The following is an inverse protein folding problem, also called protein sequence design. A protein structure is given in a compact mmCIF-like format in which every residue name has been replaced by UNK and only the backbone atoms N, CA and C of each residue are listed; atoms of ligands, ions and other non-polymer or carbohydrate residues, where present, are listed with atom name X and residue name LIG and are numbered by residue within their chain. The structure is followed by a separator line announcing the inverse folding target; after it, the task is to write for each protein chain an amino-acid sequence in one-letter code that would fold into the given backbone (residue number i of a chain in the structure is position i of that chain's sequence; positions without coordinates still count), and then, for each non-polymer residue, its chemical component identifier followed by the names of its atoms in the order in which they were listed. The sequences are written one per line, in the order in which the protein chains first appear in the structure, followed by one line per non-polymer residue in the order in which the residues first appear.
data_IF_706079894641
#
_entry.id   IF_706079894641
#
_cell.length_a   1.000
_cell.length_b   1.000
_cell.length_c   1.000
_cell.angle_alpha   90.00
_cell.angle_beta   90.00
_cell.angle_gamma   90.00
#
_symmetry.space_group_name_H-M   'P 1'
#
loop_
_entity.id
_entity.type
_entity.pdbx_description
1 polymer ?
#
# COMPACT_ATOMS: atom_id res chain seq x y z
N UNK A 1 74.46 52.13 47.74
CA UNK A 1 73.82 53.34 47.10
C UNK A 1 73.03 52.84 45.41
N UNK A 2 71.85 53.66 45.59
CA UNK A 2 71.10 53.72 44.67
C UNK A 2 70.06 52.21 45.04
N UNK A 3 68.85 52.52 45.90
CA UNK A 3 67.26 51.65 45.95
C UNK A 3 67.04 51.94 44.50
N UNK A 4 66.46 50.52 43.96
CA UNK A 4 65.83 50.23 42.93
C UNK A 4 63.86 50.04 43.54
N UNK A 5 62.97 50.86 43.58
CA UNK A 5 61.67 50.32 43.97
C UNK A 5 61.16 49.44 42.59
N UNK A 6 60.71 48.58 43.27
CA UNK A 6 60.02 47.54 42.64
C UNK A 6 58.41 47.66 42.64
N UNK A 7 58.04 47.94 41.47
CA UNK A 7 56.26 48.62 41.20
C UNK A 7 55.95 47.17 41.01
N UNK A 8 54.65 46.59 41.57
CA UNK A 8 53.60 45.30 41.97
C UNK A 8 52.93 45.75 40.91
N UNK A 9 52.76 45.26 39.70
CA UNK A 9 51.73 45.18 38.86
C UNK A 9 50.39 44.15 39.17
N UNK A 10 49.23 44.32 39.92
CA UNK A 10 48.16 43.08 40.02
C UNK A 10 47.73 43.20 38.87
N UNK A 11 46.87 41.63 38.17
CA UNK A 11 46.75 41.41 37.38
C UNK A 11 45.15 40.72 38.01
N UNK A 12 44.43 41.45 38.00
CA UNK A 12 42.92 41.59 37.89
C UNK A 12 42.23 40.08 36.57
N UNK A 13 42.04 39.08 36.99
CA UNK A 13 41.36 38.26 36.14
C UNK A 13 39.95 38.45 36.15
N UNK A 14 39.43 39.22 35.14
CA UNK A 14 37.86 38.91 35.14
C UNK A 14 37.43 37.59 34.71
N UNK A 15 36.65 37.04 35.25
CA UNK A 15 35.77 35.70 34.92
C UNK A 15 34.41 36.24 34.23
N UNK A 16 34.54 36.24 33.19
CA UNK A 16 32.90 36.90 32.57
C UNK A 16 32.75 35.24 32.34
N UNK A 17 31.66 35.40 33.10
CA UNK A 17 30.43 33.98 32.80
C UNK A 17 29.25 34.25 31.79
N UNK A 18 30.10 32.95 30.91
CA UNK A 18 28.86 33.46 29.85
C UNK A 18 27.75 32.46 29.60
N UNK A 19 26.35 33.21 30.13
CA UNK A 19 25.65 32.66 30.47
C UNK A 19 24.65 32.15 29.14
N UNK A 20 24.76 31.07 28.99
CA UNK A 20 24.63 30.23 27.52
C UNK A 20 22.93 29.66 28.52
N UNK A 21 22.24 30.87 27.53
CA UNK A 21 20.51 30.44 27.26
C UNK A 21 20.13 29.63 26.51
N UNK A 22 20.11 28.47 27.04
CA UNK A 22 19.59 26.98 26.00
C UNK A 22 18.10 27.81 25.91
N UNK A 23 17.83 27.74 24.85
CA UNK A 23 16.44 28.00 24.60
C UNK A 23 16.08 26.87 23.72
N UNK A 24 15.30 26.45 24.48
CA UNK A 24 14.33 25.05 24.44
C UNK A 24 13.57 25.34 23.37
N UNK A 25 13.78 24.98 21.67
CA UNK A 25 12.69 24.98 21.26
C UNK A 25 11.37 24.18 21.85
N UNK A 26 10.51 24.43 22.07
CA UNK A 26 9.31 23.82 22.76
C UNK A 26 8.71 23.63 21.21
N UNK A 27 9.22 22.36 20.92
CA UNK A 27 8.78 21.29 19.91
C UNK A 27 7.41 21.61 19.94
N UNK A 28 6.10 22.22 19.26
CA UNK A 28 5.01 22.21 19.77
C UNK A 28 4.58 21.20 19.22
N UNK A 29 4.18 20.67 20.30
CA UNK A 29 3.24 19.22 20.92
C UNK A 29 2.33 19.66 20.33
N UNK A 30 1.67 18.90 18.96
CA UNK A 30 0.51 18.51 18.47
C UNK A 30 -0.25 18.21 19.74
N UNK A 31 -1.59 19.16 20.23
CA UNK A 31 -2.17 19.27 21.43
C UNK A 31 -3.39 17.82 21.57
N UNK A 32 -2.49 17.24 22.13
CA UNK A 32 -3.27 15.69 22.00
C UNK A 32 -4.76 15.86 22.08
N UNK A 33 -5.65 16.23 21.39
CA UNK A 33 -6.86 16.00 21.72
C UNK A 33 -7.44 14.70 22.24
N UNK A 34 -8.68 14.83 23.48
CA UNK A 34 -9.47 13.64 23.48
C UNK A 34 -9.85 13.21 22.61
N UNK A 35 -10.23 11.60 22.52
CA UNK A 35 -10.64 10.88 21.02
C UNK A 35 -12.18 11.32 21.50
N UNK A 36 -12.64 11.24 23.03
CA UNK A 36 -14.25 11.74 23.01
C UNK A 36 -14.74 12.92 22.23
N UNK A 37 -13.74 14.02 22.21
CA UNK A 37 -13.17 15.52 21.82
C UNK A 37 -13.33 15.25 20.36
N UNK A 38 -13.05 14.18 19.78
CA UNK A 38 -12.90 14.49 18.10
C UNK A 38 -13.94 13.52 17.49
N UNK A 39 -14.57 12.82 18.60
CA UNK A 39 -15.65 12.06 18.24
C UNK A 39 -17.60 12.94 17.98
N UNK A 40 -17.34 13.99 19.15
CA UNK A 40 -18.24 14.77 19.45
C UNK A 40 -17.80 15.18 18.29
N UNK A 41 -16.69 16.11 18.15
CA UNK A 41 -16.95 17.54 16.70
C UNK A 41 -17.00 16.38 14.90
N UNK A 42 -17.08 15.33 15.43
CA UNK A 42 -16.84 14.56 13.60
C UNK A 42 -18.42 14.03 13.91
N UNK A 43 -19.57 13.98 14.82
CA UNK A 43 -21.19 14.04 14.83
C UNK A 43 -21.78 15.31 13.85
N UNK A 44 -22.46 15.12 12.63
CA UNK A 44 -22.74 15.43 11.58
C UNK A 44 -22.04 15.76 10.36
N UNK A 45 -20.71 15.51 10.46
CA UNK A 45 -19.77 15.60 9.70
C UNK A 45 -19.87 14.94 8.32
N UNK A 46 -19.51 15.24 7.04
CA UNK A 46 -19.51 14.19 6.25
C UNK A 46 -17.84 14.61 5.43
N UNK A 47 -18.15 13.15 5.63
CA UNK A 47 -16.79 12.71 4.93
C UNK A 47 -16.32 12.34 3.10
N UNK A 48 -15.71 12.86 2.80
CA UNK A 48 -15.44 12.70 1.51
C UNK A 48 -14.37 11.63 1.09
N UNK A 49 -14.28 10.27 1.19
CA UNK A 49 -13.30 9.30 0.71
C UNK A 49 -12.69 9.23 -0.47
N UNK A 50 -12.04 9.72 -0.92
CA UNK A 50 -11.32 9.66 -2.60
C UNK A 50 -10.10 8.05 -2.38
N UNK A 51 -10.78 7.03 -3.16
CA UNK A 51 -10.13 5.98 -3.75
C UNK A 51 -10.52 5.00 -5.01
N UNK A 52 -9.73 4.11 -5.06
CA UNK A 52 -9.82 3.09 -6.13
C UNK A 52 -11.42 3.21 -6.59
N UNK A 53 -11.61 2.67 -7.31
CA UNK A 53 -13.49 2.72 -7.77
C UNK A 53 -13.58 0.97 -8.49
N UNK A 54 -12.41 0.65 -9.02
CA UNK A 54 -12.37 -0.46 -10.17
C UNK A 54 -13.22 -1.76 -9.57
N UNK A 55 -13.27 -2.45 -7.90
CA UNK A 55 -14.13 -3.28 -7.71
C UNK A 55 -15.23 -3.09 -6.78
N UNK A 56 -16.35 -3.85 -7.78
CA UNK A 56 -17.91 -3.99 -7.06
C UNK A 56 -17.86 -3.66 -5.67
N UNK A 57 -17.07 -4.99 -5.13
CA UNK A 57 -17.22 -5.59 -4.20
C UNK A 57 -16.84 -4.69 -2.56
N UNK A 58 -15.64 -3.67 -3.17
CA UNK A 58 -15.10 -2.56 -2.39
C UNK A 58 -16.41 -1.73 -1.99
N UNK A 59 -16.68 -1.11 -3.39
CA UNK A 59 -17.32 -0.13 -3.59
C UNK A 59 -19.08 -0.31 -2.44
N UNK A 60 -19.67 -1.28 -2.82
CA UNK A 60 -20.78 -2.07 -1.95
C UNK A 60 -20.52 -2.07 -0.28
N UNK A 61 -19.02 -2.62 -0.23
CA UNK A 61 -18.47 -2.62 1.18
C UNK A 61 -18.26 -1.07 1.84
N UNK A 62 -18.24 -0.21 0.98
CA UNK A 62 -17.53 0.76 1.43
C UNK A 62 -19.15 1.61 1.71
N UNK A 63 -19.77 1.50 0.64
CA UNK A 63 -21.00 2.25 0.55
C UNK A 63 -22.11 2.19 1.30
N UNK A 64 -22.01 0.57 1.57
CA UNK A 64 -23.40 -0.09 2.30
C UNK A 64 -22.74 -0.41 3.64
N UNK A 65 -21.90 -1.27 4.41
CA UNK A 65 -21.21 -1.35 5.83
C UNK A 65 -20.66 -0.42 6.56
N UNK A 66 -20.12 0.04 6.17
CA UNK A 66 -19.37 1.05 6.39
C UNK A 66 -19.96 2.58 6.66
N UNK A 67 -20.62 2.82 5.45
CA UNK A 67 -21.14 4.06 5.47
C UNK A 67 -22.50 4.02 6.51
N UNK A 68 -23.12 2.73 6.54
CA UNK A 68 -24.67 2.17 7.50
C UNK A 68 -23.89 2.02 8.79
N UNK A 69 -22.93 2.08 9.05
CA UNK A 69 -22.08 1.57 10.34
C UNK A 69 -21.81 3.50 10.74
N UNK A 70 -21.21 3.96 10.39
CA UNK A 70 -20.50 5.40 10.61
C UNK A 70 -21.74 5.98 10.54
N UNK A 71 -22.81 5.98 9.71
CA UNK A 71 -23.82 6.96 10.26
C UNK A 71 -24.59 6.16 11.28
N UNK A 72 -24.95 5.53 11.75
CA UNK A 72 -25.65 4.89 13.11
C UNK A 72 -24.52 5.07 14.13
N UNK A 73 -23.68 4.49 14.16
CA UNK A 73 -22.73 4.99 15.60
C UNK A 73 -22.22 6.46 15.89
N UNK A 74 -21.61 7.06 14.83
CA UNK A 74 -21.17 8.51 14.76
C UNK A 74 -21.57 9.58 14.22
N UNK A 75 -22.98 9.13 13.72
CA UNK A 75 -24.20 10.24 13.15
C UNK A 75 -23.06 10.46 11.96
N UNK A 76 -21.75 10.35 11.03
CA UNK A 76 -21.12 10.34 9.89
C UNK A 76 -21.88 10.03 8.46
N UNK A 77 -21.77 10.91 8.03
CA UNK A 77 -22.35 10.31 6.50
C UNK A 77 -21.01 10.57 5.77
N UNK A 78 -20.28 9.36 5.03
CA UNK A 78 -19.54 8.89 4.25
C UNK A 78 -19.65 8.49 2.81
N UNK A 79 -19.02 9.06 1.90
CA UNK A 79 -19.29 9.72 0.53
C UNK A 79 -18.31 8.91 -0.59
N UNK A 80 -18.17 7.72 -0.68
CA UNK A 80 -17.47 7.43 -1.44
C UNK A 80 -16.76 8.71 -2.72
N UNK A 81 -15.89 8.83 -3.07
CA UNK A 81 -15.16 9.42 -4.48
C UNK A 81 -14.58 8.77 -5.53
N UNK A 82 -15.34 8.02 -6.24
CA UNK A 82 -14.15 6.71 -6.87
C UNK A 82 -12.96 7.37 -7.89
N UNK A 83 -11.87 7.35 -7.78
CA UNK A 83 -10.81 7.66 -8.68
C UNK A 83 -10.38 6.49 -9.61
N UNK A 84 -10.10 6.76 -10.42
CA UNK A 84 -8.98 5.20 -11.36
C UNK A 84 -7.97 5.50 -10.90
N UNK A 85 -7.16 6.47 -10.49
CA UNK A 85 -5.90 6.05 -9.91
C UNK A 85 -5.84 7.83 -9.10
N UNK A 86 -5.37 7.53 -8.01
CA UNK A 86 -4.92 8.34 -6.62
C UNK A 86 -4.27 9.61 -6.97
N UNK A 87 -3.55 8.95 -7.78
CA UNK A 87 -2.62 10.70 -8.46
C UNK A 87 -3.09 11.48 -8.79
N UNK A 88 -4.48 11.27 -9.32
CA UNK A 88 -5.65 12.50 -9.76
C UNK A 88 -5.54 13.61 -8.35
N UNK A 89 -6.21 13.05 -7.93
CA UNK A 89 -6.63 13.19 -6.44
C UNK A 89 -5.15 14.35 -5.64
N UNK A 90 -3.55 13.66 -5.62
CA UNK A 90 -2.53 14.25 -5.32
C UNK A 90 -2.53 15.46 -6.47
N UNK A 91 -2.18 15.17 -7.35
CA UNK A 91 -2.17 16.45 -8.85
C UNK A 91 -2.94 17.06 -8.08
N UNK A 92 -4.29 17.49 -7.83
CA UNK A 92 -5.47 17.88 -7.19
C UNK A 92 -4.50 19.31 -5.86
N UNK A 93 -4.41 18.49 -4.51
CA UNK A 93 -3.79 18.29 -3.26
C UNK A 93 -2.72 19.32 -3.67
N UNK A 94 -1.13 19.04 -4.90
CA UNK A 94 -0.22 20.26 -5.23
C UNK A 94 -1.07 21.32 -5.39
N UNK A 95 -1.70 21.52 -6.33
CA UNK A 95 -2.60 22.62 -7.16
C UNK A 95 -2.92 23.63 -6.02
N UNK A 96 -3.70 23.07 -5.02
CA UNK A 96 -4.61 23.24 -3.81
C UNK A 96 -3.32 24.13 -2.90
N UNK A 97 -2.08 23.58 -2.49
CA UNK A 97 -1.31 24.07 -2.05
C UNK A 97 -0.60 25.17 -2.79
N UNK A 98 -0.15 25.04 -3.55
CA UNK A 98 0.42 26.18 -4.78
C UNK A 98 -0.56 27.17 -4.94
N UNK A 99 -1.66 27.35 -4.46
CA UNK A 99 -2.66 28.07 -4.55
C UNK A 99 -2.84 28.72 -2.97
N UNK A 100 -2.49 28.20 -1.94
CA UNK A 100 -2.50 28.36 -0.90
C UNK A 100 -3.50 28.66 0.00
N UNK A 101 -4.55 27.24 -0.12
CA UNK A 101 -5.69 26.85 -0.06
C UNK A 101 -5.38 25.98 1.20
N UNK A 102 -5.44 26.39 2.20
CA UNK A 102 -5.23 25.56 3.89
C UNK A 102 -6.25 24.92 4.82
N UNK A 103 -7.28 25.37 4.05
CA UNK A 103 -8.36 24.81 4.74
C UNK A 103 -10.01 24.38 3.78
N UNK A 104 -10.84 23.95 3.85
CA UNK A 104 -11.83 23.79 2.92
C UNK A 104 -11.76 22.90 1.85
N UNK A 105 -10.76 21.90 1.79
CA UNK A 105 -10.73 21.01 0.69
C UNK A 105 -11.98 20.20 0.74
N UNK A 106 -11.74 19.04 -0.29
CA UNK A 106 -12.91 18.48 -1.13
C UNK A 106 -12.61 17.43 -0.61
N UNK A 107 -11.66 17.14 0.09
CA UNK A 107 -11.14 15.52 -0.05
C UNK A 107 -10.73 15.50 1.54
N UNK A 108 -11.24 14.48 1.98
CA UNK A 108 -11.22 14.03 4.11
C UNK A 108 -10.29 13.23 4.14
N UNK A 109 -10.44 12.04 3.44
CA UNK A 109 -10.15 11.31 3.44
C UNK A 109 -9.44 10.24 1.86
N UNK A 110 -7.95 9.62 1.96
CA UNK A 110 -7.47 8.93 0.44
C UNK A 110 -7.38 7.59 1.14
N UNK A 111 -7.56 6.81 0.12
CA UNK A 111 -7.27 5.51 0.00
C UNK A 111 -5.13 5.11 -1.19
N UNK A 112 -4.49 5.04 -0.05
CA UNK A 112 -3.35 5.67 -0.65
C UNK A 112 -2.04 4.97 -0.77
N UNK A 113 -1.04 4.37 -1.11
CA UNK A 113 0.08 3.80 -1.33
C UNK A 113 1.45 4.40 -2.19
N UNK A 114 2.29 3.90 -1.49
CA UNK A 114 3.52 4.23 -2.40
C UNK A 114 3.91 5.72 -2.76
N UNK A 115 4.28 6.06 -3.90
CA UNK A 115 4.89 6.88 -5.04
C UNK A 115 3.94 8.05 -4.50
N UNK A 116 2.76 8.00 -4.43
CA UNK A 116 1.68 8.46 -3.99
C UNK A 116 1.80 9.32 -2.11
N UNK A 117 2.07 8.00 -1.52
CA UNK A 117 2.08 9.04 -0.33
C UNK A 117 3.48 9.66 -0.03
N UNK A 118 4.12 8.89 -0.66
CA UNK A 118 5.66 9.82 -0.12
C UNK A 118 6.00 10.86 -0.83
N UNK A 119 4.75 11.06 -1.92
CA UNK A 119 5.13 12.58 -2.78
C UNK A 119 3.96 13.65 -1.90
N UNK A 120 2.79 12.92 -0.99
CA UNK A 120 2.14 13.42 -0.48
C UNK A 120 3.20 14.03 0.81
N UNK A 121 3.62 13.26 1.93
CA UNK A 121 4.60 13.32 2.58
C UNK A 121 5.75 14.32 2.33
N UNK A 122 6.52 14.28 1.31
CA UNK A 122 7.79 15.19 1.39
C UNK A 122 6.90 16.55 0.64
N UNK A 123 6.21 16.59 0.31
CA UNK A 123 5.52 17.76 0.04
C UNK A 123 4.34 18.16 0.98
N UNK A 124 4.59 18.08 1.94
CA UNK A 124 3.87 18.25 3.35
C UNK A 124 2.07 18.32 3.12
N UNK A 125 1.36 17.93 1.74
CA UNK A 125 0.13 17.51 1.79
C UNK A 125 -0.59 16.91 2.75
N UNK A 126 -0.13 16.11 3.73
CA UNK A 126 -1.15 15.41 4.95
C UNK A 126 -1.25 16.36 6.10
N UNK A 127 -1.97 15.79 6.41
CA UNK A 127 -2.52 15.94 8.05
C UNK A 127 -2.04 15.17 8.76
N UNK A 128 -0.91 15.87 9.73
CA UNK A 128 -0.78 14.86 10.72
C UNK A 128 1.04 14.85 11.44
N UNK A 129 1.35 13.99 11.90
CA UNK A 129 0.36 12.80 12.56
C UNK A 129 -0.93 12.45 13.35
N UNK A 130 -1.51 11.42 12.72
CA UNK A 130 -2.58 11.60 13.27
C UNK A 130 -3.20 10.03 13.79
N UNK A 131 -2.64 8.31 13.46
CA UNK A 131 -3.15 7.29 13.42
C UNK A 131 -2.36 7.09 15.35
N UNK A 132 -1.62 7.85 16.24
CA UNK A 132 -1.29 7.33 17.09
C UNK A 132 -2.15 7.91 18.06
N UNK A 133 -2.94 8.74 17.40
CA UNK A 133 -4.39 9.12 18.18
C UNK A 133 -5.72 8.24 17.92
N UNK A 134 -5.60 7.28 17.49
CA UNK A 134 -6.54 6.44 17.02
C UNK A 134 -6.46 5.09 18.16
N UNK A 135 -7.87 5.10 19.03
CA UNK A 135 -7.81 3.99 20.07
C UNK A 135 -7.66 2.90 19.52
N UNK A 136 -7.99 2.20 18.13
CA UNK A 136 -7.90 0.54 17.25
C UNK A 136 -6.56 0.87 17.07
N UNK A 137 -5.25 1.43 16.99
CA UNK A 137 -4.10 1.37 15.91
C UNK A 137 -3.90 0.20 17.19
N UNK A 138 -3.47 0.03 18.42
CA UNK A 138 -2.82 -0.86 19.34
C UNK A 138 -3.48 -2.21 18.35
N UNK A 139 -4.22 -2.40 18.26
CA UNK A 139 -4.86 -3.61 17.37
C UNK A 139 -3.63 -3.87 16.39
N UNK A 140 -3.21 -3.00 15.55
CA UNK A 140 -2.14 -2.48 14.62
C UNK A 140 -0.35 -3.27 15.08
N UNK A 141 -0.23 -4.38 14.18
CA UNK A 141 1.40 -4.84 14.50
C UNK A 141 2.46 -3.78 13.49
N UNK A 142 2.54 -2.98 13.85
CA UNK A 142 3.18 -1.81 13.72
C UNK A 142 5.09 -2.41 13.77
N UNK A 143 5.21 -3.97 13.92
CA UNK A 143 6.59 -4.05 13.73
C UNK A 143 6.81 -4.54 12.48
N UNK A 144 5.64 -5.07 12.06
CA UNK A 144 5.53 -5.66 9.81
C UNK A 144 6.24 -4.49 9.40
N UNK A 145 7.43 -5.02 8.53
CA UNK A 145 7.74 -4.32 8.06
C UNK A 145 6.93 -3.56 6.74
N UNK A 146 5.79 -3.86 5.97
CA UNK A 146 4.68 -3.63 5.30
C UNK A 146 3.74 -2.61 5.68
N UNK A 147 3.79 -2.29 7.50
CA UNK A 147 2.70 -1.64 7.88
C UNK A 147 3.55 -0.50 8.48
N UNK A 148 5.21 -0.43 8.55
CA UNK A 148 6.32 0.06 9.30
C UNK A 148 6.41 1.45 8.37
N UNK A 149 6.39 0.84 6.47
CA UNK A 149 6.76 1.75 5.96
C UNK A 149 6.09 1.42 4.93
N UNK A 150 5.52 2.02 3.87
CA UNK A 150 4.89 2.39 2.52
C UNK A 150 6.03 2.18 1.54
N UNK A 151 6.10 0.96 0.43
CA UNK A 151 7.09 1.11 -0.20
C UNK A 151 8.38 1.72 -0.42
N UNK A 152 8.99 1.76 1.06
CA UNK A 152 10.12 1.62 1.64
C UNK A 152 10.28 3.36 2.62
N UNK A 153 9.12 4.12 2.31
CA UNK A 153 8.79 5.48 2.83
C UNK A 153 8.39 4.99 4.44
N UNK A 154 9.06 5.55 5.26
CA UNK A 154 8.29 5.62 6.77
C UNK A 154 6.81 6.10 7.09
N UNK A 155 5.72 5.51 7.48
CA UNK A 155 4.60 6.06 7.66
C UNK A 155 4.33 7.11 8.68
N UNK A 156 4.96 7.21 9.81
CA UNK A 156 5.32 8.11 10.87
C UNK A 156 3.93 8.80 11.29
N UNK A 157 2.95 8.01 11.14
CA UNK A 157 2.28 7.65 12.01
C UNK A 157 0.67 9.15 10.88
N UNK A 158 0.95 9.32 9.59
CA UNK A 158 0.35 9.76 8.48
C UNK A 158 -0.81 9.17 7.70
N UNK A 159 -0.10 7.69 7.74
CA UNK A 159 -1.29 6.85 7.37
C UNK A 159 -1.76 5.67 8.90
N UNK A 160 -2.73 5.57 8.22
CA UNK A 160 -3.94 4.20 9.10
C UNK A 160 -3.77 2.91 8.03
N UNK A 161 -3.00 1.89 8.74
CA UNK A 161 -4.02 0.92 7.67
C UNK A 161 -4.99 0.11 7.75
N UNK A 162 -5.93 0.19 6.64
CA UNK A 162 -7.03 -0.30 6.64
C UNK A 162 -7.70 -1.83 5.96
N UNK A 163 -6.46 -2.55 5.45
CA UNK A 163 -6.12 -4.03 4.64
C UNK A 163 -4.96 -4.68 4.53
N UNK A 164 -4.62 -5.62 3.93
CA UNK A 164 -3.27 -6.25 3.44
C UNK A 164 -3.16 -6.64 2.38
N UNK A 165 -2.46 -7.15 1.40
CA UNK A 165 -2.33 -7.35 0.05
C UNK A 165 -1.26 -8.23 -0.17
N UNK A 166 -1.23 -8.84 -1.05
CA UNK A 166 -0.20 -9.99 -1.27
C UNK A 166 -0.21 -10.91 -2.34
N UNK A 167 0.59 -10.51 -3.86
CA UNK A 167 0.02 -11.17 -5.02
C UNK A 167 -0.12 -12.07 -5.17
N UNK A 168 -0.80 -13.49 -5.54
CA UNK A 168 -1.16 -14.44 -5.41
C UNK A 168 -1.47 -14.99 -6.98
N UNK A 169 -0.86 -15.96 -7.68
CA UNK A 169 -1.21 -16.62 -9.29
C UNK A 169 -2.23 -17.42 -9.02
N UNK A 170 -2.99 -17.16 -10.28
CA UNK A 170 -4.34 -17.80 -10.60
C UNK A 170 -4.67 -18.76 -11.67
N UNK A 171 -4.88 -20.03 -11.46
CA UNK A 171 -4.94 -20.68 -12.55
C UNK A 171 -5.97 -21.95 -12.37
N UNK A 172 -6.03 -22.64 -13.80
CA UNK A 172 -7.08 -23.55 -13.77
C UNK A 172 -6.52 -24.98 -13.62
N UNK A 173 -6.96 -25.87 -12.35
CA UNK A 173 -6.31 -27.09 -12.28
C UNK A 173 -6.81 -27.90 -13.98
N UNK A 174 -7.98 -27.56 -14.26
CA UNK A 174 -8.98 -28.02 -15.83
C UNK A 174 -7.33 -28.36 -16.71
N UNK A 175 -6.92 -27.27 -16.78
CA UNK A 175 -6.31 -26.20 -17.56
C UNK A 175 -4.90 -26.65 -17.87
N UNK A 176 -3.95 -26.21 -16.46
CA UNK A 176 -2.75 -26.60 -15.93
C UNK A 176 -2.52 -27.45 -14.74
N UNK A 177 -2.24 -28.78 -14.77
CA UNK A 177 -1.81 -29.99 -13.83
C UNK A 177 -1.36 -29.27 -12.92
N UNK A 178 -0.08 -28.98 -13.36
CA UNK A 178 1.12 -28.47 -12.56
C UNK A 178 1.67 -27.07 -12.86
N UNK A 179 1.09 -25.60 -11.53
CA UNK A 179 1.71 -24.45 -11.93
C UNK A 179 2.73 -24.44 -11.89
N UNK A 180 3.77 -23.81 -12.51
CA UNK A 180 5.02 -23.04 -12.01
C UNK A 180 5.13 -22.54 -10.79
N UNK A 181 6.08 -23.17 -10.06
CA UNK A 181 6.62 -22.59 -8.48
C UNK A 181 7.26 -21.60 -8.19
N UNK A 182 8.13 -20.90 -9.16
CA UNK A 182 9.14 -20.14 -9.59
C UNK A 182 8.92 -19.13 -10.40
N UNK A 183 9.66 -17.93 -10.12
CA UNK A 183 9.26 -17.45 -11.32
C UNK A 183 10.44 -17.80 -12.38
N UNK A 184 11.03 -18.54 -12.21
CA UNK A 184 12.05 -18.98 -13.31
C UNK A 184 11.25 -20.14 -14.34
N UNK A 185 10.35 -21.25 -13.58
CA UNK A 185 9.95 -21.87 -13.56
C UNK A 185 8.26 -21.29 -14.90
N UNK A 186 8.06 -20.05 -14.33
CA UNK A 186 7.11 -19.23 -15.17
C UNK A 186 7.67 -18.55 -16.21
N UNK A 187 8.18 -18.23 -16.52
CA UNK A 187 9.49 -17.82 -17.45
C UNK A 187 9.51 -18.85 -18.54
N UNK A 188 9.87 -20.46 -17.83
CA UNK A 188 10.07 -21.62 -18.62
C UNK A 188 8.54 -22.07 -19.42
N UNK A 189 7.98 -22.30 -18.57
CA UNK A 189 6.51 -22.29 -19.04
C UNK A 189 5.80 -21.22 -20.14
N UNK A 190 6.02 -20.12 -19.65
CA UNK A 190 5.61 -18.83 -20.82
C UNK A 190 5.87 -19.21 -22.30
N UNK A 191 7.77 -19.76 -22.63
CA UNK A 191 8.25 -19.82 -23.52
C UNK A 191 7.87 -20.90 -24.20
N UNK A 192 7.51 -22.03 -23.22
CA UNK A 192 6.84 -23.04 -24.21
C UNK A 192 5.21 -23.23 -24.29
N UNK A 193 4.52 -21.93 -23.87
CA UNK A 193 3.51 -22.01 -24.45
C UNK A 193 2.87 -20.42 -24.45
N UNK A 194 3.31 -20.66 -25.51
CA UNK A 194 3.22 -19.24 -26.85
C UNK A 194 2.09 -18.96 -26.98
N UNK A 195 1.69 -17.61 -26.26
CA UNK A 195 0.22 -16.50 -26.49
C UNK A 195 -0.83 -17.31 -24.95
N UNK A 196 -0.36 -17.63 -24.02
CA UNK A 196 -1.50 -18.36 -22.79
C UNK A 196 -0.64 -18.15 -21.50
N UNK A 197 -0.01 -16.54 -21.89
CA UNK A 197 0.03 -15.53 -20.58
C UNK A 197 0.42 -14.33 -21.03
N UNK A 198 -0.26 -12.93 -20.20
CA UNK A 198 -0.21 -11.85 -20.22
C UNK A 198 -0.41 -10.99 -19.19
N UNK A 199 0.28 -9.77 -19.04
CA UNK A 199 -0.33 -9.12 -17.22
C UNK A 199 -0.31 -7.50 -18.31
N UNK A 200 -0.91 -7.22 -17.29
CA UNK A 200 -1.25 -5.30 -17.85
C UNK A 200 -0.05 -4.69 -17.86
N UNK A 201 -0.52 -3.79 -18.80
CA UNK A 201 0.61 -2.79 -19.01
C UNK A 201 1.08 -2.06 -17.88
N UNK A 202 2.50 -1.84 -17.43
CA UNK A 202 2.64 -0.22 -15.98
C UNK A 202 2.48 0.70 -17.23
N UNK A 203 1.89 1.95 -15.96
CA UNK A 203 1.55 2.13 -14.74
C UNK A 203 0.89 1.31 -14.18
N UNK A 204 -0.05 0.16 -14.59
CA UNK A 204 -1.15 -0.43 -14.03
C UNK A 204 -0.74 -1.33 -12.82
N UNK A 205 -1.04 -1.06 -11.80
CA UNK A 205 -0.41 -1.14 -10.57
C UNK A 205 0.13 -2.37 -10.40
N UNK A 206 -0.75 -3.56 -11.24
CA UNK A 206 -0.71 -5.31 -10.67
C UNK A 206 -0.10 -5.65 -11.89
N UNK A 207 -0.37 -4.52 -13.32
CA UNK A 207 0.96 -5.02 -14.27
C UNK A 207 2.73 -4.77 -13.82
N UNK A 208 2.86 -3.66 -12.91
CA UNK A 208 4.04 -3.08 -12.40
C UNK A 208 4.26 -4.34 -11.54
N UNK A 209 3.69 -4.92 -10.78
CA UNK A 209 3.92 -5.70 -9.43
C UNK A 209 4.52 -6.99 -10.49
N UNK A 210 4.46 -7.68 -11.79
CA UNK A 210 4.82 -8.63 -12.53
C UNK A 210 5.97 -8.26 -12.94
N UNK A 211 6.46 -7.09 -13.38
CA UNK A 211 8.24 -6.25 -13.71
C UNK A 211 8.60 -6.37 -12.29
N UNK A 212 8.25 -5.99 -11.37
CA UNK A 212 9.02 -5.84 -9.78
C UNK A 212 9.21 -7.09 -9.43
N UNK A 213 8.65 -8.70 -9.63
CA UNK A 213 8.73 -10.07 -9.44
C UNK A 213 10.14 -10.18 -10.37
N UNK A 214 10.21 -10.02 -11.82
CA UNK A 214 11.06 -10.18 -12.22
C UNK A 214 12.77 -9.24 -12.25
N UNK A 215 12.10 -8.25 -12.10
CA UNK A 215 13.52 -7.44 -11.06
C UNK A 215 13.69 -8.01 -9.65
N UNK A 216 13.00 -8.81 -9.17
CA UNK A 216 13.06 -9.25 -7.60
C UNK A 216 14.16 -10.53 -8.04
N UNK A 217 13.82 -11.72 -9.31
CA UNK A 217 14.24 -12.90 -9.61
C UNK A 217 15.72 -12.59 -9.85
N UNK A 218 15.23 -11.65 -11.20
CA UNK A 218 16.90 -11.29 -11.81
C UNK A 218 17.91 -10.57 -10.60
N UNK A 219 17.82 -9.95 -9.96
CA UNK A 219 18.39 -9.24 -8.99
C UNK A 219 19.30 -10.26 -7.77
N UNK A 220 18.21 -11.36 -7.55
CA UNK A 220 18.57 -12.59 -6.18
C UNK A 220 18.19 -12.11 -5.04
N UNK A 221 18.15 -10.60 -4.54
CA UNK A 221 17.77 -11.00 -3.26
C UNK A 221 16.75 -9.57 -3.24
N UNK A 222 15.72 -9.76 -2.75
CA UNK A 222 14.61 -8.57 -2.52
C UNK A 222 15.03 -7.70 -1.44
N UNK A 223 15.45 -8.21 -0.01
CA UNK A 223 16.24 -7.32 1.01
C UNK A 223 17.04 -6.43 0.50
N UNK A 224 17.92 -6.74 -0.09
CA UNK A 224 18.69 -5.88 -0.41
C UNK A 224 18.31 -4.38 -1.10
N UNK A 225 17.41 -4.57 -1.50
CA UNK A 225 16.47 -3.19 -2.04
C UNK A 225 15.88 -2.41 -1.04
N UNK A 226 15.75 -3.18 -0.08
CA UNK A 226 14.85 -1.76 1.06
C UNK A 226 16.01 -1.16 2.11
N UNK A 227 16.78 -1.73 1.70
CA UNK A 227 18.45 -0.08 2.19
C UNK A 227 18.30 0.74 1.01
N UNK A 228 19.59 1.54 1.18
CA UNK A 228 19.61 2.51 0.48
C UNK A 228 20.41 2.08 -0.94
N UNK A 229 19.84 2.47 -2.06
CA UNK A 229 19.80 2.03 -3.67
C UNK A 229 20.99 2.44 -4.11
N UNK A 230 21.92 1.23 -4.61
CA UNK A 230 23.38 1.53 -5.44
C UNK A 230 22.65 1.52 -6.13
N UNK A 231 22.71 2.69 -7.22
CA UNK A 231 22.49 3.53 -8.27
C UNK A 231 23.07 2.05 -9.32
N UNK A 232 24.21 1.77 -9.43
CA UNK A 232 24.76 1.05 -10.42
C UNK A 232 24.86 -0.10 -10.68
N UNK A 233 24.01 -0.82 -9.45
CA UNK A 233 23.67 -2.28 -9.32
C UNK A 233 21.91 -2.33 -9.73
N UNK A 234 21.39 -1.45 -9.22
CA UNK A 234 20.09 -0.81 -9.79
C UNK A 234 20.28 -1.02 -11.33
N UNK A 235 20.66 -0.13 -12.21
CA UNK A 235 20.93 0.35 -13.46
C UNK A 235 21.37 -1.25 -14.13
N UNK A 236 22.00 -2.35 -13.49
CA UNK A 236 22.64 -3.38 -14.05
C UNK A 236 21.15 -4.40 -13.64
N UNK A 237 20.60 -4.67 -12.53
CA UNK A 237 19.40 -5.14 -12.32
C UNK A 237 18.28 -4.95 -13.03
N UNK A 238 17.77 -3.65 -13.66
CA UNK A 238 16.57 -2.94 -14.20
C UNK A 238 17.65 -3.22 -16.17
N UNK A 239 18.28 -2.96 -16.49
CA UNK A 239 18.86 -3.42 -17.99
C UNK A 239 18.51 -5.16 -18.21
N UNK A 240 19.31 -5.73 -16.78
CA UNK A 240 18.68 -7.28 -17.24
C UNK A 240 17.13 -7.65 -17.37
N UNK A 241 16.54 -7.00 -16.31
CA UNK A 241 14.90 -7.03 -16.35
C UNK A 241 14.83 -6.60 -17.45
N UNK A 242 14.60 -5.66 -18.26
CA UNK A 242 13.78 -5.27 -19.46
C UNK A 242 14.46 -6.15 -20.70
N UNK A 243 15.76 -6.56 -20.38
CA UNK A 243 16.18 -7.68 -21.04
C UNK A 243 15.28 -9.26 -21.25
N UNK A 244 15.22 -9.70 -19.69
CA UNK A 244 13.71 -10.91 -19.82
C UNK A 244 12.88 -10.12 -20.43
N UNK A 245 12.07 -9.23 -20.05
CA UNK A 245 11.07 -9.00 -20.64
C UNK A 245 10.85 -8.76 -22.29
N UNK A 246 11.91 -8.19 -22.90
CA UNK A 246 11.96 -8.40 -24.28
C UNK A 246 12.18 -9.53 -24.79
N UNK A 247 12.50 -10.57 -24.58
CA UNK A 247 12.87 -12.09 -24.54
C UNK A 247 12.18 -12.61 -24.93
N UNK A 248 10.71 -12.22 -23.21
CA UNK A 248 9.61 -12.87 -23.26
C UNK A 248 8.62 -12.42 -24.20
N UNK A 249 8.25 -11.04 -24.25
CA UNK A 249 7.87 -10.35 -25.58
C UNK A 249 6.92 -11.65 -26.62
N UNK A 250 7.68 -11.83 -26.96
CA UNK A 250 7.46 -12.85 -28.52
C UNK A 250 6.29 -13.73 -27.74
N UNK A 251 6.66 -14.88 -27.00
CA UNK A 251 5.67 -16.10 -26.45
C UNK A 251 4.57 -15.03 -25.61
N UNK A 252 4.25 -14.21 -25.34
CA UNK A 252 3.22 -13.21 -24.56
C UNK A 252 1.52 -13.39 -25.30
N UNK A 253 1.18 -12.86 -24.77
CA UNK A 253 -0.60 -12.81 -25.28
C UNK A 253 -0.54 -12.01 -27.22
N UNK A 254 -1.05 -12.32 -27.53
CA UNK A 254 -0.63 -11.52 -28.72
C UNK A 254 0.54 -10.96 -29.35
N UNK A 255 1.68 -12.21 -28.88
CA UNK A 255 2.94 -11.97 -29.02
C UNK A 255 3.50 -10.56 -28.59
N UNK A 256 3.03 -9.84 -27.36
CA UNK A 256 3.00 -8.77 -26.59
C UNK A 256 2.96 -7.81 -27.32
N UNK A 257 2.44 -7.63 -28.39
CA UNK A 257 2.49 -6.36 -29.29
C UNK A 257 1.25 -5.34 -28.60
N UNK A 258 0.30 -5.83 -27.67
CA UNK A 258 -0.51 -4.87 -26.94
C UNK A 258 -0.53 -5.64 -25.44
N UNK A 259 -1.03 -5.49 -24.37
CA UNK A 259 -1.16 -5.94 -23.15
C UNK A 259 -2.66 -5.44 -22.89
N UNK A 260 -3.20 -5.75 -21.65
CA UNK A 260 -4.14 -6.01 -20.59
C UNK A 260 -4.42 -4.55 -20.71
N UNK A 261 -5.51 -3.88 -20.81
CA UNK A 261 -5.35 -2.48 -20.18
C UNK A 261 -5.94 -2.71 -18.23
N UNK A 262 -6.15 -3.39 -17.65
CA UNK A 262 -6.39 -3.41 -16.21
C UNK A 262 -6.27 -4.79 -15.95
N UNK A 263 -6.59 -5.27 -14.45
CA UNK A 263 -6.68 -6.46 -13.61
C UNK A 263 -7.96 -6.94 -14.30
N UNK A 264 -9.02 -6.24 -14.36
CA UNK A 264 -10.15 -6.62 -15.05
C UNK A 264 -10.45 -7.33 -15.71
N UNK A 265 -9.53 -6.84 -16.88
CA UNK A 265 -9.53 -7.21 -18.40
C UNK A 265 -8.87 -8.64 -18.61
N UNK A 266 -7.99 -8.93 -17.62
CA UNK A 266 -6.64 -9.93 -17.47
C UNK A 266 -7.60 -10.97 -17.29
N UNK A 267 -8.73 -10.83 -16.21
CA UNK A 267 -9.75 -11.50 -15.23
C UNK A 267 -10.60 -12.57 -16.24
N UNK A 268 -10.85 -11.14 -17.31
CA UNK A 268 -11.89 -11.84 -18.33
C UNK A 268 -11.12 -12.51 -19.30
N UNK A 269 -9.59 -12.05 -19.64
CA UNK A 269 -8.83 -13.58 -20.78
C UNK A 269 -8.37 -14.45 -19.97
N UNK A 270 -8.44 -14.69 -19.21
CA UNK A 270 -8.22 -16.18 -18.38
C UNK A 270 -9.50 -16.84 -17.97
N UNK A 271 -10.93 -16.30 -18.06
CA UNK A 271 -12.06 -16.36 -17.98
C UNK A 271 -12.65 -17.05 -19.08
N UNK A 272 -12.44 -16.61 -20.62
CA UNK A 272 -12.40 -17.08 -21.70
C UNK A 272 -11.57 -18.08 -22.24
N UNK A 273 -10.39 -18.66 -21.33
CA UNK A 273 -9.68 -19.33 -21.72
C UNK A 273 -8.06 -18.89 -22.93
N UNK A 274 -8.68 -17.70 -23.21
CA UNK A 274 -7.32 -17.03 -24.33
C UNK A 274 -6.06 -17.29 -23.41
N UNK A 275 -5.81 -16.91 -21.75
CA UNK A 275 -4.74 -17.23 -21.08
C UNK A 275 -5.17 -17.95 -19.99
N UNK A 276 -3.50 -18.87 -19.48
CA UNK A 276 -4.05 -19.72 -18.41
C UNK A 276 -3.53 -19.17 -17.19
N UNK A 277 -3.50 -18.46 -17.30
CA UNK A 277 -2.70 -17.83 -15.52
C UNK A 277 -3.83 -16.00 -15.50
N UNK A 278 -4.12 -15.68 -14.29
CA UNK A 278 -4.02 -14.28 -13.79
C UNK A 278 -3.49 -14.34 -12.68
N UNK A 279 -3.15 -13.20 -11.78
CA UNK A 279 -3.00 -12.25 -10.68
C UNK A 279 -3.54 -11.41 -9.84
N UNK A 280 -3.48 -11.87 -9.08
CA UNK A 280 -3.82 -10.03 -8.40
C UNK A 280 -2.96 -10.06 -7.10
N UNK A 281 -3.33 -8.40 -6.12
CA UNK A 281 -3.09 -8.48 -5.01
C UNK A 281 -4.06 -8.79 -3.91
N UNK A 282 -5.45 -8.90 -4.36
CA UNK A 282 -6.50 -9.56 -3.65
C UNK A 282 -6.55 -10.79 -3.77
N UNK A 283 -5.88 -11.66 -2.40
CA UNK A 283 -5.48 -12.80 -1.95
C UNK A 283 -7.01 -13.95 -2.42
N UNK A 284 -7.92 -12.91 -1.78
CA UNK A 284 -9.25 -13.43 -2.18
C UNK A 284 -9.98 -13.66 -3.78
N UNK A 285 -9.32 -13.16 -5.04
CA UNK A 285 -10.21 -12.34 -6.09
C UNK A 285 -10.37 -13.24 -6.47
N UNK A 286 -9.89 -14.69 -6.92
CA UNK A 286 -10.40 -16.31 -7.44
C UNK A 286 -11.44 -16.46 -6.64
N UNK A 287 -11.37 -16.91 -5.39
CA UNK A 287 -12.96 -17.55 -4.89
C UNK A 287 -13.85 -16.52 -4.92
N UNK A 288 -13.93 -14.96 -4.91
CA UNK A 288 -14.69 -14.17 -5.42
C UNK A 288 -15.42 -14.10 -6.84
N UNK A 289 -14.35 -14.11 -7.38
CA UNK A 289 -14.96 -14.68 -9.03
C UNK A 289 -15.38 -15.81 -9.00
N UNK A 290 -15.54 -17.13 -8.75
CA UNK A 290 -15.67 -17.97 -8.42
C UNK A 290 -17.20 -17.56 -8.22
N UNK A 291 -17.28 -17.12 -7.12
CA UNK A 291 -18.72 -17.00 -6.41
C UNK A 291 -19.70 -15.89 -7.23
N UNK A 292 -18.93 -15.30 -7.96
CA UNK A 292 -19.94 -14.10 -9.12
C UNK A 292 -20.26 -14.91 -10.27
N UNK A 293 -19.36 -16.14 -10.82
CA UNK A 293 -19.89 -17.07 -11.88
C UNK A 293 -18.61 -16.78 -12.86
N UNK A 294 -17.61 -16.27 -12.80
CA UNK A 294 -16.90 -15.89 -14.02
C UNK A 294 -15.91 -16.74 -13.79
N UNK A 295 -15.23 -17.45 -12.72
CA UNK A 295 -14.48 -18.46 -12.78
C UNK A 295 -15.15 -19.80 -12.30
N UNK A 296 -14.35 -21.15 -12.84
CA UNK A 296 -15.17 -21.88 -12.70
C UNK A 296 -14.84 -22.83 -11.66
N UNK A 297 -14.97 -23.33 -10.57
CA UNK A 297 -14.76 -24.22 -9.35
C UNK A 297 -13.31 -24.48 -9.40
N UNK A 298 -12.78 -25.30 -10.63
CA UNK A 298 -11.63 -25.61 -10.80
C UNK A 298 -10.56 -25.01 -10.53
N UNK A 299 -10.85 -23.33 -10.35
CA UNK A 299 -9.51 -22.13 -10.16
C UNK A 299 -9.03 -22.41 -8.99
N UNK A 300 -7.98 -22.56 -8.46
CA UNK A 300 -6.98 -22.16 -7.35
C UNK A 300 -5.97 -21.14 -7.26
N UNK A 301 -5.30 -20.83 -6.37
CA UNK A 301 -3.85 -20.07 -6.40
C UNK A 301 -2.92 -20.39 -5.63
N UNK A 302 -1.76 -19.81 -5.90
CA UNK A 302 -0.39 -20.48 -5.32
C UNK A 302 0.72 -18.67 -5.32
N UNK A 303 1.28 -18.97 -4.07
CA UNK A 303 2.18 -18.21 -4.42
C UNK A 303 4.07 -18.58 -4.83
N UNK A 304 4.63 -18.25 -5.32
CA UNK A 304 6.00 -18.69 -5.51
C UNK A 304 6.80 -19.07 -4.69
N UNK A 305 7.35 -19.88 -4.68
CA UNK A 305 8.40 -20.31 -3.28
C UNK A 305 9.68 -19.68 -3.06
N UNK A 306 9.71 -18.28 -3.93
CA UNK A 306 11.27 -17.37 -3.46
C UNK A 306 10.16 -16.25 -2.90
N UNK A 307 8.65 -16.14 -2.66
CA UNK A 307 7.86 -15.00 -2.40
C UNK A 307 7.16 -14.38 -3.08
N UNK A 308 5.94 -13.75 -3.01
CA UNK A 308 5.24 -12.79 -3.48
C UNK A 308 5.27 -11.42 -2.68
N UNK A 309 5.20 -10.22 -3.63
CA UNK A 309 5.19 -8.84 -3.07
C UNK A 309 3.76 -8.72 -2.52
N UNK A 310 4.05 -7.84 -1.14
CA UNK A 310 3.25 -8.17 -0.52
C UNK A 310 3.39 -6.88 0.21
N UNK A 311 1.55 -6.11 0.50
CA UNK A 311 1.59 -4.25 1.20
C UNK A 311 0.44 -4.41 1.99
N UNK A 312 0.46 -2.95 2.29
CA UNK A 312 -0.39 -2.79 3.41
C UNK A 312 -1.60 -1.48 2.42
N UNK A 313 -2.93 -1.72 2.77
CA UNK A 313 -3.75 -0.37 2.35
C UNK A 313 -3.88 0.31 3.14
N UNK A 314 -3.72 1.62 2.94
CA UNK A 314 -3.12 2.36 3.76
C UNK A 314 -4.35 3.87 3.40
N UNK A 315 -4.79 4.46 4.90
CA UNK A 315 -5.83 6.00 4.19
C UNK A 315 -4.84 6.64 5.13
N UNK A 316 -4.83 8.04 4.53
CA UNK A 316 -4.06 9.38 4.95
C UNK A 316 -4.93 10.75 4.66
N UNK A 317 -5.28 11.35 5.23
CA UNK A 317 -5.70 12.50 5.73
C UNK A 317 -5.34 14.00 4.82
N UNK A 318 -5.61 14.50 4.08
CA UNK A 318 -5.28 15.63 3.24
C UNK A 318 -4.94 16.74 4.36
N UNK A 319 -3.86 17.73 4.00
CA UNK A 319 -3.11 18.79 4.81
C UNK A 319 -4.86 19.80 5.16
N UNK A 320 -5.43 19.74 3.89
CA UNK A 320 -6.67 21.04 3.74
C UNK A 320 -7.89 20.27 4.19
N UNK A 321 -8.25 18.96 4.31
CA UNK A 321 -9.15 18.13 4.76
C UNK A 321 -10.24 19.27 5.49
N UNK A 322 -11.40 19.07 5.22
CA UNK A 322 -12.73 20.36 5.87
C UNK A 322 -13.29 19.28 7.12
N UNK A 323 -13.46 18.08 7.18
CA UNK A 323 -14.17 16.94 7.90
C UNK A 323 -12.78 16.47 8.47
N UNK A 324 -12.08 16.78 9.13
CA UNK A 324 -10.42 15.89 9.63
C UNK A 324 -10.97 15.39 11.14
N UNK A 325 -12.09 15.58 11.81
CA UNK A 325 -12.43 14.84 13.31
C UNK A 325 -13.03 13.30 12.39
N UNK A 326 -13.50 13.90 11.32
CA UNK A 326 -15.02 12.53 10.45
C UNK A 326 -13.69 11.68 10.17
N UNK A 327 -13.05 12.15 9.75
CA UNK A 327 -11.96 11.30 9.01
C UNK A 327 -11.07 10.05 9.53
N UNK A 328 -10.61 10.86 11.00
CA UNK A 328 -10.18 10.15 12.11
C UNK A 328 -10.91 9.64 12.24
N UNK A 329 -12.22 9.32 12.68
CA UNK A 329 -13.52 8.42 12.98
C UNK A 329 -13.45 7.63 12.86
N UNK A 330 -13.11 7.83 11.03
CA UNK A 330 -13.69 6.43 9.93
C UNK A 330 -12.34 5.96 9.87
N UNK A 331 -10.94 6.38 9.86
CA UNK A 331 -10.12 5.47 10.38
C UNK A 331 -9.68 4.62 11.42
N UNK A 332 -10.07 5.49 12.61
CA UNK A 332 -10.48 4.42 13.36
C UNK A 332 -11.55 3.14 13.23
N UNK A 333 -12.49 3.63 12.66
CA UNK A 333 -13.61 2.53 12.35
C UNK A 333 -13.05 1.29 11.61
N UNK A 334 -12.47 1.87 10.37
CA UNK A 334 -11.33 1.07 9.69
C UNK A 334 -10.50 -0.04 10.61
N UNK A 335 -10.33 0.06 11.71
CA UNK A 335 -9.77 -1.04 12.15
C UNK A 335 -10.48 -1.22 13.27
N UNK A 336 -11.46 -1.13 13.45
CA UNK A 336 -12.07 -2.41 14.61
C UNK A 336 -12.23 -3.54 13.93
N UNK A 337 -12.70 -4.20 15.00
CA UNK A 337 -13.09 -5.82 15.16
C UNK A 337 -14.01 -6.35 14.29
N UNK A 338 -15.13 -5.55 13.97
CA UNK A 338 -16.07 -5.55 13.45
C UNK A 338 -16.27 -5.47 11.76
N UNK A 339 -15.37 -4.32 11.72
CA UNK A 339 -15.58 -3.40 9.91
C UNK A 339 -14.34 -4.87 9.99
N UNK A 340 -13.35 -5.30 9.98
CA UNK A 340 -12.25 -5.91 9.74
C UNK A 340 -12.73 -7.26 9.74
N UNK A 341 -13.43 -7.96 10.12
CA UNK A 341 -14.27 -9.50 10.56
C UNK A 341 -14.83 -9.50 8.98
N UNK A 342 -16.31 -8.38 8.74
CA UNK A 342 -17.01 -8.21 7.90
C UNK A 342 -16.46 -8.23 6.56
N UNK A 343 -15.07 -7.43 6.57
CA UNK A 343 -14.34 -6.94 5.32
C UNK A 343 -13.52 -8.34 4.99
N UNK A 344 -13.50 -9.42 6.06
CA UNK A 344 -12.53 -10.60 5.42
C UNK A 344 -13.72 -11.34 4.76
N UNK A 345 -15.08 -11.48 5.44
CA UNK A 345 -15.67 -12.37 4.28
C UNK A 345 -15.82 -12.19 3.05
N UNK A 346 -15.34 -13.46 2.72
CA UNK A 346 -15.50 -13.93 1.00
C UNK A 346 -17.14 -13.40 -0.09
N UNK A 347 -17.90 -13.62 1.12
CA UNK A 347 -19.44 -12.86 0.01
C UNK A 347 -19.20 -11.41 0.68
N UNK A 348 -18.44 -10.60 0.95
CA UNK A 348 -18.28 -9.23 1.02
C UNK A 348 -17.26 -8.54 -0.08
N UNK A 349 -15.99 -9.04 0.41
CA UNK A 349 -14.82 -8.73 -0.12
C UNK A 349 -13.69 -9.62 0.04
N UNK A 350 -13.58 -10.18 1.07
CA UNK A 350 -12.50 -11.40 1.41
C UNK A 350 -11.10 -10.43 1.64
N UNK A 351 -11.15 -9.32 2.04
CA UNK A 351 -9.81 -8.73 2.08
C UNK A 351 -9.14 -9.46 3.41
N UNK A 352 -7.83 -9.21 3.54
CA UNK A 352 -7.19 -9.68 4.56
C UNK A 352 -7.09 -8.30 5.50
N UNK A 353 -7.14 -8.77 7.02
CA UNK A 353 -7.30 -7.65 8.53
C UNK A 353 -5.67 -7.19 8.38
N UNK A 354 -6.13 -5.79 8.39
CA UNK A 354 -4.89 -4.85 9.05
C UNK A 354 -4.59 -4.95 10.05
N UNK A 355 -5.51 -5.42 11.19
CA UNK A 355 -5.21 -5.56 12.20
C UNK A 355 -4.43 -6.84 13.07
N UNK A 356 -4.06 -7.08 14.03
CA UNK A 356 -3.47 -8.68 14.73
C UNK A 356 -4.89 -8.99 15.07
N UNK A 357 -5.40 -10.52 14.97
CA UNK A 357 -6.19 -11.02 15.66
C UNK A 357 -5.88 -11.68 17.11
N UNK A 358 -4.59 -11.87 17.00
CA UNK A 358 -4.00 -12.25 18.76
C UNK A 358 -3.97 -11.48 19.57
N UNK A 359 -4.04 -9.62 18.91
CA UNK A 359 -4.45 -8.57 20.23
C UNK A 359 -5.44 -8.19 20.67
N UNK A 360 -6.82 -9.68 19.95
CA UNK A 360 -8.04 -9.11 20.66
C UNK A 360 -8.60 -10.03 21.68
N UNK A 361 -9.73 -9.51 21.99
CA UNK A 361 -10.38 -10.68 23.20
C UNK A 361 -10.73 -11.78 22.46
N UNK A 362 -10.94 -13.10 23.14
CA UNK A 362 -10.83 -14.52 22.84
C UNK A 362 -12.00 -14.69 22.10
N UNK A 363 -13.14 -14.20 22.44
CA UNK A 363 -14.39 -14.06 21.02
C UNK A 363 -13.76 -13.46 20.13
N UNK A 364 -12.89 -12.65 19.86
CA UNK A 364 -12.72 -12.17 18.54
C UNK A 364 -12.20 -13.11 17.97
N UNK A 365 -10.98 -13.56 18.25
CA UNK A 365 -10.10 -14.33 18.24
C UNK A 365 -10.73 -15.84 17.53
N UNK A 366 -11.84 -16.20 18.06
CA UNK A 366 -12.58 -17.45 17.59
C UNK A 366 -13.29 -16.96 16.21
N UNK A 367 -13.97 -15.45 16.31
CA UNK A 367 -14.75 -15.46 14.91
C UNK A 367 -13.61 -15.31 13.74
N UNK A 368 -12.39 -14.19 14.14
CA UNK A 368 -11.90 -14.62 12.57
C UNK A 368 -10.90 -16.20 12.33
N UNK A 369 -11.03 -16.70 13.20
CA UNK A 369 -10.74 -18.46 13.00
C UNK A 369 -11.40 -19.06 12.30
N UNK A 370 -12.78 -18.89 12.50
CA UNK A 370 -13.80 -19.47 12.22
C UNK A 370 -14.63 -18.76 10.69
N UNK A 371 -13.71 -17.59 9.64
CA UNK A 371 -14.01 -17.25 9.24
C UNK A 371 -13.82 -17.81 7.80
N UNK A 372 -14.44 -18.00 6.96
CA UNK A 372 -14.41 -18.43 5.62
C UNK A 372 -13.10 -17.79 5.17
N UNK A 373 -12.82 -18.64 4.09
CA UNK A 373 -11.28 -17.56 3.37
C UNK A 373 -11.79 -17.73 1.69
N UNK A 374 -12.44 -18.61 1.43
CA UNK A 374 -13.13 -18.98 0.01
C UNK A 374 -12.37 -20.41 -0.60
N UNK A 375 -12.81 -21.05 -1.80
CA UNK A 375 -11.65 -22.17 -2.16
C UNK A 375 -10.97 -21.97 -2.83
N UNK A 376 -10.68 -20.92 -3.27
CA UNK A 376 -9.34 -20.63 -3.97
C UNK A 376 -8.54 -19.69 -2.97
N UNK A 377 -8.62 -19.42 -1.97
CA UNK A 377 -8.01 -18.86 -1.39
C UNK A 377 -7.12 -19.44 -0.29
N UNK A 378 -5.20 -19.03 -0.29
CA UNK A 378 -4.54 -19.61 0.35
C UNK A 378 -4.88 -19.48 1.94
N UNK A 379 -4.23 -20.24 3.13
CA UNK A 379 -3.83 -20.02 4.12
C UNK A 379 -3.24 -19.28 4.81
N UNK A 380 -3.56 -17.95 5.54
CA UNK A 380 -2.86 -17.14 6.20
C UNK A 380 -1.38 -17.56 6.65
N UNK A 381 -0.95 -18.53 7.09
CA UNK A 381 0.61 -19.37 7.17
C UNK A 381 0.86 -19.45 6.34
N UNK A 382 0.64 -20.06 4.89
CA UNK A 382 1.30 -19.94 3.36
C UNK A 382 1.88 -19.08 3.03
N UNK A 383 0.48 -17.60 2.87
CA UNK A 383 1.03 -16.70 2.56
C UNK A 383 1.51 -15.86 3.35
N UNK A 384 1.96 -15.86 4.95
CA UNK A 384 2.64 -15.07 5.60
C UNK A 384 4.28 -16.05 5.28
N UNK A 385 4.60 -16.57 5.72
CA UNK A 385 5.72 -17.58 4.77
C UNK A 385 6.44 -17.06 3.73
N UNK A 386 5.50 -16.49 2.77
CA UNK A 386 6.07 -16.40 1.21
C UNK A 386 5.83 -14.96 0.94
N UNK A 387 5.97 -13.69 1.84
CA UNK A 387 5.62 -12.46 1.70
C UNK A 387 6.96 -11.87 1.41
N UNK A 388 7.17 -10.89 -0.06
CA UNK A 388 8.16 -10.28 -0.23
C UNK A 388 8.30 -8.64 -0.19
N UNK A 389 8.58 -7.64 0.29
CA UNK A 389 8.38 -6.42 0.56
C UNK A 389 8.05 -5.87 -1.28
N UNK A 390 7.42 -4.84 -0.69
CA UNK A 390 7.38 -3.89 -2.34
C UNK A 390 8.83 -3.01 -2.23
N UNK A 391 9.52 -2.92 -3.13
CA UNK A 391 10.75 -1.71 -3.31
C UNK A 391 9.99 -0.86 -3.12
N UNK A 392 11.17 -0.09 -2.74
CA UNK A 392 11.18 1.83 -2.58
C UNK A 392 10.63 2.03 -3.67
N UNK A 393 9.87 3.10 -3.72
CA UNK A 393 8.91 4.01 -4.42
C UNK A 393 9.77 4.78 -5.96
N UNK A 394 11.13 4.97 -5.52
CA UNK A 394 12.06 5.28 -6.73
C UNK A 394 12.13 3.74 -7.74
N UNK A 395 12.82 3.03 -7.07
CA UNK A 395 12.88 1.63 -7.67
C UNK A 395 11.33 1.40 -8.98
N UNK A 396 10.15 1.40 -8.15
CA UNK A 396 9.18 1.22 -8.93
C UNK A 396 8.88 2.28 -10.46
N UNK A 397 9.23 3.84 -9.64
CA UNK A 397 9.11 4.81 -11.00
C UNK A 397 10.14 4.45 -12.02
N UNK A 398 11.11 4.22 -11.17
CA UNK A 398 12.46 3.91 -12.20
C UNK A 398 12.36 2.78 -13.25
N UNK A 399 12.23 1.69 -12.57
CA UNK A 399 11.01 0.10 -13.31
C UNK A 399 10.13 0.53 -14.27
N UNK A 400 8.46 1.46 -13.85
CA UNK A 400 8.03 1.30 -15.00
C UNK A 400 8.37 2.43 -15.72
N UNK A 401 9.23 3.77 -15.80
CA UNK A 401 9.92 4.61 -16.76
C UNK A 401 10.28 3.90 -17.61
N UNK A 402 11.51 2.69 -17.35
CA UNK A 402 12.39 1.89 -18.03
C UNK A 402 11.72 0.54 -18.79
N UNK A 403 10.76 0.25 -18.28
CA UNK A 403 10.15 -0.81 -18.71
C UNK A 403 9.21 -0.06 -20.43
N UNK A 404 8.17 0.88 -20.07
CA UNK A 404 8.23 2.06 -20.96
C UNK A 404 9.06 2.13 -22.04
N UNK A 405 10.14 2.37 -22.34
CA UNK A 405 11.32 2.93 -22.94
C UNK A 405 11.91 1.48 -23.45
N UNK A 406 12.12 0.65 -22.88
CA UNK A 406 13.20 -0.48 -23.11
C UNK A 406 12.19 -1.63 -23.80
N UNK A 407 11.16 -2.14 -22.93
CA UNK A 407 10.05 -3.08 -23.65
C UNK A 407 9.15 -2.72 -24.39
N UNK A 408 8.29 -1.31 -24.30
CA UNK A 408 7.77 -0.94 -24.83
C UNK A 408 7.56 -0.48 -26.24
N UNK A 409 8.15 0.66 -25.94
CA UNK A 409 8.76 1.30 -27.49
C UNK A 409 9.90 1.31 -28.06
N UNK A 410 10.89 0.19 -27.28
CA UNK A 410 12.23 -0.64 -27.77
C UNK A 410 11.87 -1.79 -28.74
N UNK A 411 10.92 -1.83 -29.04
CA UNK A 411 10.54 -3.15 -30.04
C UNK A 411 11.13 -2.87 -31.44
#
# INVERSE_FOLDING_TARGET
MTKRSGTKLATFFAAGLIFFTVMAVAAAGADERRWEDIVAEARGQTVDWFMWGGSPAVNAYVNGYLADQLKTQYGITLRQGPVKDIAEVVSKLVIEKQAGKKEGGNVDLMWINGENFRTCKRNSLLYGPFADQLPNQRLVNWERPSVYNDFGEPVDGFESPWGSAQVVMIYDTARVAQPPRTVADLLNWIRNHPGRFAYPAPPDFTGSVFVRHIFYHVSGDAKRWQEAVDQAAFNQAASDTYRVLKELAPFLWRQGQTYPESPVRMNTLFADGEVDFSFSYHQAEASRNILDGLFPDTVRTYVFEEGTIANTHFVAIPFNASDTAGAMVVANFLLSPEAQLQKADPDVWGDFPAIEPARLPAEWQARFKQQARGVATLGDAELQSHQLPEPPSEILIQLEKGWEEHVLKGR
#
